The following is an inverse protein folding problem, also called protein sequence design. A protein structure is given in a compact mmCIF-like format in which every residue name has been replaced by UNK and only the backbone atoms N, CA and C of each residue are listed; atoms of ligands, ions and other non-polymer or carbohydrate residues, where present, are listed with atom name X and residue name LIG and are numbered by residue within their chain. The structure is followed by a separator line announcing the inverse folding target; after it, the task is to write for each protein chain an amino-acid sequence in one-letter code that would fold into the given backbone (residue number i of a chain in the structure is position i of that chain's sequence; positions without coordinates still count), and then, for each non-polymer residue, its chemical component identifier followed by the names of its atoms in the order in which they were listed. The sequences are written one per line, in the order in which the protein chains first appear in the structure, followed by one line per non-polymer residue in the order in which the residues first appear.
data_IF_536515766247
#
_entry.id   IF_536515766247
#
_cell.length_a   1.000
_cell.length_b   1.000
_cell.length_c   1.000
_cell.angle_alpha   90.00
_cell.angle_beta   90.00
_cell.angle_gamma   90.00
#
_symmetry.space_group_name_H-M   'P 1'
#
loop_
_entity.id
_entity.type
_entity.pdbx_description
1 polymer ?
#
# COMPACT_ATOMS: atom_id res chain seq x y z
N UNK A 1 13.20 -18.57 22.70
CA UNK A 1 12.06 -18.62 21.67
C UNK A 1 11.80 -17.28 21.66
N UNK A 2 11.39 -16.14 22.36
CA UNK A 2 10.92 -14.98 22.08
C UNK A 2 11.57 -13.90 21.15
N UNK A 3 13.33 -14.28 21.67
CA UNK A 3 13.76 -13.87 20.55
C UNK A 3 13.77 -14.23 18.66
N UNK A 4 13.22 -14.93 18.68
CA UNK A 4 13.03 -15.50 17.18
C UNK A 4 11.68 -15.39 17.28
N UNK A 5 10.32 -14.63 17.81
CA UNK A 5 9.44 -14.51 17.62
C UNK A 5 9.09 -12.82 17.28
N UNK A 6 10.01 -12.35 17.78
CA UNK A 6 10.16 -11.06 17.72
C UNK A 6 10.61 -10.76 16.07
N UNK A 7 11.92 -11.51 15.87
CA UNK A 7 12.57 -11.60 14.22
C UNK A 7 11.38 -11.88 13.39
N UNK A 8 10.28 -12.75 13.79
CA UNK A 8 9.68 -13.28 12.78
C UNK A 8 8.32 -12.18 12.81
N UNK A 9 8.01 -11.80 13.77
CA UNK A 9 6.92 -10.72 13.37
C UNK A 9 7.71 -9.59 12.94
N UNK A 10 8.48 -9.06 12.80
CA UNK A 10 9.41 -8.07 12.47
C UNK A 10 9.27 -8.35 11.00
N UNK A 11 9.86 -9.21 10.21
CA UNK A 11 9.76 -10.04 9.28
C UNK A 11 8.40 -9.98 8.50
N UNK A 12 7.26 -9.98 9.16
CA UNK A 12 6.26 -10.41 8.66
C UNK A 12 5.75 -8.89 8.67
N UNK A 13 6.20 -7.77 9.26
CA UNK A 13 5.53 -6.69 9.34
C UNK A 13 6.23 -5.95 7.83
N UNK A 14 7.76 -6.12 7.50
CA UNK A 14 7.46 -5.89 6.71
C UNK A 14 7.39 -6.15 5.31
N UNK A 15 6.47 -7.77 5.55
CA UNK A 15 5.83 -7.95 3.99
C UNK A 15 4.48 -7.37 4.22
N UNK A 16 4.08 -6.98 5.36
CA UNK A 16 2.59 -6.64 5.43
C UNK A 16 2.82 -4.66 5.07
N UNK A 17 3.67 -4.27 5.28
CA UNK A 17 3.84 -3.05 5.29
C UNK A 17 4.26 -2.20 3.54
N UNK A 18 4.74 -3.39 2.95
CA UNK A 18 5.39 -2.92 1.19
C UNK A 18 3.86 -3.64 0.90
N UNK A 19 2.69 -4.17 1.31
CA UNK A 19 1.70 -4.65 0.67
C UNK A 19 0.40 -3.38 0.62
N UNK A 20 0.65 -2.71 2.20
CA UNK A 20 -0.28 -1.23 2.71
C UNK A 20 -0.01 -0.50 2.07
N UNK A 21 1.43 0.00 1.73
CA UNK A 21 2.38 1.21 1.12
C UNK A 21 2.07 0.82 -0.29
N UNK A 22 1.76 -0.54 -1.10
CA UNK A 22 1.45 -0.29 -2.06
C UNK A 22 0.31 0.12 -2.97
N UNK A 23 -0.71 -0.97 -1.72
CA UNK A 23 -2.10 -0.79 -2.37
C UNK A 23 -2.46 0.83 -1.98
N UNK A 24 -2.03 1.44 -0.46
CA UNK A 24 -2.38 3.05 -0.48
C UNK A 24 -1.42 3.72 -1.87
N UNK A 25 -0.83 3.54 -2.64
CA UNK A 25 0.32 4.50 -3.28
C UNK A 25 -0.40 4.42 -4.59
N UNK A 26 -0.83 3.29 -5.08
CA UNK A 26 -2.00 2.76 -6.20
C UNK A 26 -3.59 3.37 -6.03
N UNK A 27 -3.66 3.53 -4.80
CA UNK A 27 -4.87 4.69 -4.41
C UNK A 27 -5.24 6.18 -5.13
N UNK A 28 -3.43 6.62 -4.63
CA UNK A 28 -3.12 8.18 -4.91
C UNK A 28 -3.32 8.26 -5.85
N UNK A 29 -2.29 7.38 -6.70
CA UNK A 29 -2.37 7.86 -8.41
C UNK A 29 -2.94 7.48 -8.65
N UNK A 30 -4.78 6.59 -8.18
CA UNK A 30 -6.16 6.31 -9.03
C UNK A 30 -6.53 7.90 -9.10
N UNK A 31 -6.80 8.29 -7.58
CA UNK A 31 -7.05 9.85 -7.81
C UNK A 31 -6.31 11.14 -8.99
N UNK A 32 -5.17 10.29 -8.62
CA UNK A 32 -4.43 11.40 -9.77
C UNK A 32 -4.98 11.28 -11.45
N UNK A 33 -4.86 9.61 -11.74
CA UNK A 33 -5.78 9.33 -12.80
C UNK A 33 -6.94 9.85 -13.09
N UNK A 34 -7.63 9.73 -12.35
CA UNK A 34 -9.32 10.32 -12.30
C UNK A 34 -9.50 11.33 -12.25
N UNK A 35 -8.21 12.46 -12.01
CA UNK A 35 -7.84 13.74 -12.10
C UNK A 35 -7.89 13.92 -13.84
N UNK A 36 -6.99 13.13 -14.14
CA UNK A 36 -6.41 13.47 -15.57
C UNK A 36 -7.76 13.14 -16.63
N UNK A 37 -8.10 11.84 -16.13
CA UNK A 37 -9.43 11.50 -17.07
C UNK A 37 -10.30 12.45 -17.19
N UNK A 38 -10.86 13.16 -15.90
CA UNK A 38 -11.73 14.49 -15.61
C UNK A 38 -11.61 15.63 -17.14
N UNK A 39 -9.82 16.03 -16.71
CA UNK A 39 -9.34 17.21 -17.69
C UNK A 39 -9.08 16.57 -19.28
N UNK A 40 -9.66 15.49 -19.59
CA UNK A 40 -9.40 14.80 -21.25
C UNK A 40 -10.72 14.38 -21.13
N UNK A 41 -11.72 14.90 -20.57
CA UNK A 41 -12.69 14.43 -20.31
C UNK A 41 -13.65 13.01 -20.76
N UNK A 42 -12.73 12.21 -20.63
CA UNK A 42 -12.89 10.98 -20.91
C UNK A 42 -13.76 9.94 -19.03
N UNK A 43 -13.87 10.78 -18.76
CA UNK A 43 -14.52 10.72 -17.01
C UNK A 43 -15.26 11.47 -16.68
N UNK A 44 -16.71 11.89 -16.71
CA UNK A 44 -17.06 12.82 -15.86
C UNK A 44 -18.44 12.75 -15.03
N UNK A 45 -19.23 13.40 -14.18
CA UNK A 45 -20.29 12.85 -13.66
C UNK A 45 -19.86 12.12 -12.37
N UNK A 46 -20.94 10.89 -12.11
CA UNK A 46 -21.49 10.05 -10.94
C UNK A 46 -20.14 9.25 -11.40
N UNK A 47 -19.42 8.28 -12.10
CA UNK A 47 -18.14 7.59 -12.28
C UNK A 47 -17.25 8.06 -11.94
N UNK A 48 -16.96 9.42 -11.92
CA UNK A 48 -15.55 10.13 -11.66
C UNK A 48 -15.67 9.75 -10.37
N UNK A 49 -17.24 10.65 -9.93
CA UNK A 49 -17.27 10.54 -7.95
C UNK A 49 -16.86 9.64 -7.31
N UNK A 50 -17.64 8.54 -7.99
CA UNK A 50 -17.36 6.88 -7.38
C UNK A 50 -16.15 6.35 -7.39
N UNK A 51 -15.36 6.82 -8.52
CA UNK A 51 -14.04 6.36 -8.91
C UNK A 51 -13.02 6.96 -7.90
N UNK A 52 -13.44 7.93 -7.64
CA UNK A 52 -12.65 9.56 -6.71
C UNK A 52 -13.34 8.96 -5.19
N UNK A 53 -14.37 8.86 -4.87
CA UNK A 53 -14.44 7.72 -3.24
C UNK A 53 -13.76 6.56 -3.00
N UNK A 54 -14.05 5.59 -3.82
CA UNK A 54 -12.97 4.64 -3.94
C UNK A 54 -11.82 4.66 -3.68
N UNK A 55 -11.29 5.62 -4.44
CA UNK A 55 -10.03 5.30 -4.20
C UNK A 55 -9.25 6.23 -2.95
N UNK A 56 -10.26 7.47 -3.01
CA UNK A 56 -10.14 7.74 -1.67
C UNK A 56 -10.21 7.09 -0.05
N UNK A 57 -11.56 6.22 -0.16
CA UNK A 57 -12.11 5.51 1.42
C UNK A 57 -10.95 4.02 1.41
N UNK A 58 -10.13 3.54 0.68
CA UNK A 58 -9.54 2.56 0.18
C UNK A 58 -8.29 3.01 0.90
N UNK A 59 -7.84 4.48 0.05
CA UNK A 59 -6.41 4.76 0.21
C UNK A 59 -6.29 5.58 2.08
N UNK A 60 -7.60 5.50 2.66
CA UNK A 60 -7.37 6.23 3.85
C UNK A 60 -7.25 4.80 4.47
N UNK A 61 -7.90 4.05 3.92
CA UNK A 61 -8.19 2.64 4.92
C UNK A 61 -6.67 1.72 4.87
N UNK A 62 -6.27 1.77 3.84
CA UNK A 62 -4.90 0.92 3.87
C UNK A 62 -3.82 1.94 4.52
N UNK A 63 -4.01 3.02 4.40
CA UNK A 63 -2.80 4.37 5.29
C UNK A 63 -3.10 4.18 6.90
N UNK A 64 -4.06 3.99 6.87
CA UNK A 64 -4.53 3.90 8.69
C UNK A 64 -3.95 2.68 9.34
N UNK A 65 -4.36 1.72 8.22
CA UNK A 65 -3.99 0.34 8.63
C UNK A 65 -2.41 0.30 9.07
N UNK A 66 -1.75 0.88 7.96
CA UNK A 66 -0.36 0.89 8.23
C UNK A 66 0.31 1.53 9.08
N UNK A 67 -0.60 2.39 9.73
CA UNK A 67 0.31 3.55 10.72
C UNK A 67 -0.17 2.77 12.23
N UNK A 68 -1.79 2.38 12.37
CA UNK A 68 -1.57 1.74 13.08
C UNK A 68 -0.48 0.36 13.53
N UNK A 69 -0.18 -0.37 12.17
CA UNK A 69 0.46 -1.25 12.18
C UNK A 69 2.02 -1.36 12.88
N UNK A 70 2.29 0.07 12.52
CA UNK A 70 3.85 0.79 13.49
C UNK A 70 3.77 1.01 14.45
N UNK A 71 2.48 1.77 14.98
CA UNK A 71 2.04 2.02 16.20
C UNK A 71 2.22 0.84 17.23
N UNK A 72 1.22 -0.24 16.71
CA UNK A 72 0.92 -1.67 17.85
C UNK A 72 2.47 -2.12 17.31
N UNK A 73 3.17 -2.29 16.73
CA UNK A 73 4.32 -2.63 16.68
C UNK A 73 5.67 -2.10 17.33
N UNK A 74 5.77 -0.90 17.72
CA UNK A 74 6.75 0.29 18.06
C UNK A 74 6.55 0.33 19.53
N UNK A 75 5.13 1.10 19.54
CA UNK A 75 4.71 1.40 21.01
C UNK A 75 4.25 0.33 21.82
N UNK A 76 3.82 -0.51 21.52
CA UNK A 76 2.56 -1.71 22.12
C UNK A 76 3.94 -3.34 22.50
N UNK A 77 4.21 -3.35 21.44
CA UNK A 77 5.37 -4.90 21.22
C UNK A 77 6.94 -4.15 21.56
N UNK A 78 7.26 -2.90 20.95
CA UNK A 78 8.89 -2.95 21.54
C UNK A 78 9.28 -3.22 20.25
N UNK A 79 8.75 -3.76 18.82
CA UNK A 79 9.96 -4.50 17.72
C UNK A 79 10.28 -3.61 17.21
N UNK A 80 11.77 -3.16 16.91
CA UNK A 80 12.71 -2.26 15.89
C UNK A 80 13.65 -1.76 16.74
N UNK A 81 13.74 -2.26 17.84
CA UNK A 81 15.02 -1.78 18.42
C UNK A 81 16.26 -2.18 18.54
N UNK A 82 16.50 -3.44 17.80
CA UNK A 82 17.41 -4.33 18.01
C UNK A 82 18.47 -4.29 16.64
N UNK A 83 18.97 -4.81 15.90
CA UNK A 83 19.99 -4.49 14.49
C UNK A 83 19.26 -5.75 13.68
N UNK A 84 18.40 -6.64 14.68
CA UNK A 84 18.58 -8.03 14.09
C UNK A 84 17.03 -8.02 13.64
N UNK A 85 16.27 -7.48 14.72
CA UNK A 85 14.51 -7.09 14.18
C UNK A 85 14.74 -6.05 12.80
N UNK A 86 15.46 -4.38 12.71
CA UNK A 86 15.93 -4.03 11.34
C UNK A 86 16.10 -4.93 9.93
N UNK A 87 16.58 -5.80 10.44
CA UNK A 87 17.47 -6.70 9.49
C UNK A 87 16.41 -7.70 8.85
N UNK A 88 15.54 -8.25 10.19
CA UNK A 88 14.18 -9.06 9.64
C UNK A 88 12.85 -8.26 8.87
N UNK A 89 12.60 -7.03 9.49
CA UNK A 89 11.76 -6.40 8.85
C UNK A 89 12.23 -6.22 7.22
N UNK A 90 13.50 -5.55 7.09
CA UNK A 90 14.09 -5.28 5.75
C UNK A 90 14.13 -6.57 4.76
N UNK A 91 14.70 -7.78 5.42
CA UNK A 91 14.32 -8.88 4.43
C UNK A 91 12.70 -9.34 4.30
N UNK A 92 12.26 -9.28 5.23
CA UNK A 92 10.20 -9.19 5.09
C UNK A 92 9.85 -8.27 3.96
N UNK A 93 10.30 -7.32 3.65
CA UNK A 93 10.26 -6.22 2.24
C UNK A 93 10.44 -7.02 1.14
N UNK A 94 11.39 -7.15 0.73
CA UNK A 94 12.23 -7.87 -0.20
C UNK A 94 10.75 -8.32 -1.02
N UNK A 95 10.87 -9.56 -0.31
CA UNK A 95 9.80 -10.79 -1.38
C UNK A 95 8.69 -9.84 -2.04
N UNK A 96 8.15 -8.93 -1.39
CA UNK A 96 6.70 -8.42 -1.45
C UNK A 96 7.18 -7.47 -2.47
N UNK A 97 7.89 -6.47 -2.08
CA UNK A 97 8.44 -5.60 -2.87
C UNK A 97 9.17 -5.91 -4.45
N UNK A 98 9.53 -7.33 -4.49
CA UNK A 98 10.02 -7.61 -5.75
C UNK A 98 8.92 -7.34 -6.56
N UNK A 99 7.77 -8.88 -6.37
CA UNK A 99 6.40 -8.99 -6.71
C UNK A 99 5.79 -7.53 -6.89
N UNK A 100 5.52 -6.91 -6.08
CA UNK A 100 5.18 -5.49 -6.95
C UNK A 100 5.75 -4.68 -8.23
N UNK A 101 6.63 -4.67 -7.83
CA UNK A 101 7.48 -3.82 -9.40
C UNK A 101 6.96 -4.75 -10.67
N UNK A 102 7.42 -5.97 -10.24
CA UNK A 102 6.61 -7.14 -11.49
C UNK A 102 4.84 -6.77 -12.31
N UNK A 103 4.37 -6.28 -11.44
CA UNK A 103 3.12 -5.95 -11.33
C UNK A 103 3.06 -4.68 -11.79
N UNK A 104 3.35 -3.61 -11.43
CA UNK A 104 3.45 -1.84 -10.97
C UNK A 104 3.33 -1.56 -12.18
N UNK A 105 3.61 -1.66 -13.51
CA UNK A 105 3.84 -1.28 -14.68
C UNK A 105 1.94 -1.43 -15.36
N UNK A 106 1.35 -2.73 -15.22
CA UNK A 106 0.55 -2.96 -15.75
C UNK A 106 -1.01 -2.76 -14.57
N UNK A 107 -0.51 -2.47 -13.42
CA UNK A 107 -1.12 -1.90 -12.57
C UNK A 107 -2.01 -0.09 -12.61
N UNK A 108 -0.97 0.50 -13.07
CA UNK A 108 -0.52 1.62 -13.40
C UNK A 108 -1.05 2.18 -14.95
N UNK A 109 -1.18 1.29 -16.07
CA UNK A 109 -1.96 1.24 -17.33
C UNK A 109 -3.23 1.10 -16.91
N UNK A 110 -3.83 0.07 -15.97
CA UNK A 110 -5.26 -0.40 -15.25
C UNK A 110 -6.24 1.09 -14.83
N UNK A 111 -5.00 1.67 -14.11
CA UNK A 111 -5.60 3.51 -13.79
C UNK A 111 -6.38 4.23 -14.85
N UNK A 112 -5.83 4.11 -16.12
CA UNK A 112 -6.24 5.30 -17.37
C UNK A 112 -7.26 4.68 -17.95
N UNK A 113 -7.75 2.73 -17.36
CA UNK A 113 -8.55 1.94 -18.53
C UNK A 113 -10.18 2.98 -17.80
N UNK A 114 -11.26 3.18 -19.06
CA UNK A 114 -12.74 3.70 -18.86
C UNK A 114 -13.42 2.89 -19.16
N UNK A 115 -14.59 2.33 -18.42
CA UNK A 115 -15.39 1.63 -18.77
C UNK A 115 -16.12 2.41 -20.22
N UNK A 116 -15.47 2.22 -21.06
CA UNK A 116 -15.93 2.67 -22.50
C UNK A 116 -16.45 1.03 -23.33
N UNK A 117 -17.51 1.29 -22.71
CA UNK A 117 -17.76 0.18 -24.24
C UNK A 117 -18.69 1.24 -25.46
#
# INVERSE_FOLDING_TARGET
MEALLFLAIAAALGAVSVDLFGRFWLRVLGIIAACILLAKGALMGLPFWSRMHDHLAWGLLHGSVLILSFRVALDVIGIGTTAGECLAYFLGCLPRQWAFFKTVSARIDALFKTDRK
#
